data_IF_496555820411
#
_entry.id   IF_496555820411
#
_cell.length_a   1.000
_cell.length_b   1.000
_cell.length_c   1.000
_cell.angle_alpha   90.00
_cell.angle_beta   90.00
_cell.angle_gamma   90.00
#
_symmetry.space_group_name_H-M   'P 1'
#
loop_
_entity.id
_entity.type
_entity.pdbx_description
1 polymer ?
#
# COMPACT_ATOMS: atom_id res chain seq x y z
N UNK A 1 14.03 43.95 -1.84
CA UNK A 1 13.71 42.88 -2.79
C UNK A 1 13.05 42.98 -3.47
N UNK A 2 13.11 43.92 -4.29
CA UNK A 2 12.01 43.86 -5.82
C UNK A 2 12.01 43.11 -6.79
N UNK A 3 11.04 42.08 -6.86
CA UNK A 3 10.74 41.04 -7.75
C UNK A 3 11.08 40.95 -8.89
N UNK A 4 12.39 40.60 -9.02
CA UNK A 4 12.54 41.08 -10.90
C UNK A 4 11.32 40.74 -12.01
N UNK A 5 10.09 39.84 -11.73
CA UNK A 5 9.29 39.49 -12.57
C UNK A 5 7.89 40.36 -11.23
N UNK A 6 7.55 41.53 -11.75
CA UNK A 6 5.60 41.40 -10.98
C UNK A 6 4.68 40.40 -10.89
N UNK A 7 4.00 39.80 -9.62
CA UNK A 7 3.31 39.03 -9.56
C UNK A 7 2.15 39.18 -10.63
N UNK A 8 1.42 38.28 -11.37
CA UNK A 8 0.62 38.67 -12.28
C UNK A 8 -0.62 39.07 -11.84
N UNK A 9 -2.03 39.77 -11.97
CA UNK A 9 -2.90 40.65 -12.10
C UNK A 9 -3.85 39.24 -10.88
N UNK A 10 -4.58 39.44 -10.24
CA UNK A 10 -5.43 38.74 -9.04
C UNK A 10 -6.31 38.42 -10.65
N UNK A 11 -6.67 37.29 -10.51
CA UNK A 11 -8.08 36.41 -12.12
C UNK A 11 -8.95 37.18 -10.99
N UNK A 12 -9.97 38.09 -11.78
CA UNK A 12 -11.45 38.38 -11.19
C UNK A 12 -12.28 37.23 -10.94
N UNK A 13 -12.41 36.64 -9.57
CA UNK A 13 -12.97 35.62 -9.30
C UNK A 13 -13.73 36.03 -8.20
N UNK A 14 -14.98 35.75 -8.49
CA UNK A 14 -16.60 35.68 -7.78
C UNK A 14 -16.33 34.80 -6.52
N UNK A 15 -16.98 35.41 -5.03
CA UNK A 15 -16.99 34.18 -3.99
C UNK A 15 -17.54 32.92 -4.35
N UNK A 16 -18.29 32.69 -5.18
CA UNK A 16 -18.89 31.55 -5.30
C UNK A 16 -17.62 30.43 -5.68
N UNK A 17 -17.05 31.24 -7.04
CA UNK A 17 -16.08 30.35 -7.58
C UNK A 17 -14.61 30.13 -6.44
N UNK A 18 -14.46 31.00 -5.93
CA UNK A 18 -13.43 31.02 -4.84
C UNK A 18 -13.90 29.91 -3.78
N UNK A 19 -14.80 29.59 -3.48
CA UNK A 19 -15.29 28.14 -2.74
C UNK A 19 -15.53 26.88 -3.15
N UNK A 20 -16.06 27.10 -4.45
CA UNK A 20 -15.54 25.76 -5.08
C UNK A 20 -14.39 25.38 -5.30
N UNK A 21 -13.59 26.09 -5.49
CA UNK A 21 -11.56 26.44 -5.56
C UNK A 21 -11.30 25.71 -4.50
N UNK A 22 -12.16 25.79 -3.18
CA UNK A 22 -11.83 25.53 -1.93
C UNK A 22 -12.07 24.01 -1.73
N UNK A 23 -13.19 24.02 -2.16
CA UNK A 23 -13.55 22.54 -2.30
C UNK A 23 -13.24 21.79 -2.78
N UNK A 24 -12.77 21.83 -3.94
CA UNK A 24 -11.69 21.37 -4.86
C UNK A 24 -10.62 20.63 -4.49
N UNK A 25 -10.10 21.88 -3.76
CA UNK A 25 -8.40 21.55 -2.67
C UNK A 25 -8.60 20.91 -1.76
N UNK A 26 -9.69 20.53 -1.21
CA UNK A 26 -10.29 19.55 -0.11
C UNK A 26 -10.11 18.32 -0.52
N UNK A 27 -10.83 18.14 -1.78
CA UNK A 27 -11.14 16.99 -2.50
C UNK A 27 -9.76 16.36 -2.62
N UNK A 28 -8.62 17.45 -3.04
CA UNK A 28 -7.69 16.64 -3.71
C UNK A 28 -6.47 16.91 -2.51
N UNK A 29 -6.83 16.99 -0.80
CA UNK A 29 -5.97 16.65 -0.16
C UNK A 29 -6.54 15.11 0.59
N UNK A 30 -7.85 15.08 0.43
CA UNK A 30 -8.50 14.02 0.46
C UNK A 30 -8.05 12.67 0.05
N UNK A 31 -7.83 12.88 -1.39
CA UNK A 31 -7.12 11.72 -2.19
C UNK A 31 -5.71 11.85 -2.15
N UNK A 32 -5.15 12.71 -2.22
CA UNK A 32 -3.43 12.35 -1.98
C UNK A 32 -3.34 11.85 -0.64
N UNK A 33 -4.20 12.14 0.58
CA UNK A 33 -4.31 11.15 1.95
C UNK A 33 -4.49 9.72 1.43
N UNK A 34 -5.47 9.64 0.97
CA UNK A 34 -6.15 8.31 0.44
C UNK A 34 -4.90 7.55 -0.10
N UNK A 35 -4.23 8.23 -0.70
CA UNK A 35 -3.06 7.45 -2.11
C UNK A 35 -1.96 6.76 -0.98
N UNK A 36 -1.46 8.04 -0.41
CA UNK A 36 -0.67 7.81 0.64
C UNK A 36 -0.77 6.93 1.45
N UNK A 37 -1.88 6.66 2.00
CA UNK A 37 -2.32 5.79 3.36
C UNK A 37 -2.32 4.52 2.14
N UNK A 38 -2.73 3.87 1.18
CA UNK A 38 -3.09 3.05 0.23
C UNK A 38 -1.75 2.55 0.14
N UNK A 39 -0.54 3.30 -0.25
CA UNK A 39 0.81 2.61 -1.11
C UNK A 39 1.87 2.80 0.60
N UNK A 40 1.85 3.61 1.12
CA UNK A 40 2.41 3.54 2.25
C UNK A 40 2.43 3.31 3.83
N UNK A 41 1.12 3.15 3.97
CA UNK A 41 0.38 2.07 5.05
C UNK A 41 -0.33 0.97 4.37
N UNK A 42 0.13 0.02 3.98
CA UNK A 42 -0.71 -0.98 3.75
C UNK A 42 -1.10 -1.77 4.87
N UNK A 43 -2.53 -2.03 5.30
CA UNK A 43 -3.00 -3.00 6.03
C UNK A 43 -2.10 -4.32 6.19
N UNK A 44 -1.78 -4.93 7.20
CA UNK A 44 -1.09 -6.09 7.39
C UNK A 44 -1.83 -7.08 6.53
N UNK A 45 -1.08 -7.96 5.61
CA UNK A 45 -1.66 -9.17 4.70
C UNK A 45 -2.23 -10.27 5.91
N UNK A 46 -3.69 -10.31 5.68
CA UNK A 46 -4.12 -11.61 6.35
C UNK A 46 -2.73 -12.97 6.07
N UNK A 47 -2.59 -13.95 7.37
CA UNK A 47 -1.40 -14.42 7.46
C UNK A 47 -2.66 -15.77 6.29
N UNK A 48 -1.62 -16.07 5.36
CA UNK A 48 -1.84 -17.21 4.91
C UNK A 48 -1.93 -18.18 5.19
N UNK A 49 -2.51 -19.53 4.96
CA UNK A 49 -2.53 -20.79 6.21
C UNK A 49 -1.26 -21.25 5.06
N UNK A 50 -0.57 -21.88 5.98
CA UNK A 50 0.98 -22.86 5.31
C UNK A 50 0.17 -23.88 4.78
N UNK A 51 0.74 -23.93 3.13
CA UNK A 51 0.23 -24.81 2.23
C UNK A 51 1.31 -25.93 2.57
N UNK A 52 0.15 -27.01 2.53
CA UNK A 52 1.02 -28.51 2.36
C UNK A 52 1.73 -28.80 1.71
N UNK A 53 3.17 -28.60 2.07
CA UNK A 53 4.30 -28.91 1.02
C UNK A 53 4.11 -30.28 0.85
N UNK A 54 4.31 -31.18 1.91
CA UNK A 54 4.83 -32.40 1.58
C UNK A 54 3.89 -33.22 2.60
N UNK A 55 3.54 -34.78 1.79
CA UNK A 55 2.88 -35.55 2.37
C UNK A 55 3.55 -36.97 3.22
N UNK A 56 3.50 -37.30 4.05
CA UNK A 56 3.92 -38.58 4.74
C UNK A 56 2.71 -39.53 4.17
N UNK A 57 3.54 -40.79 3.80
CA UNK A 57 2.56 -41.89 3.62
C UNK A 57 2.58 -42.69 4.98
N UNK A 58 1.07 -43.17 4.91
CA UNK A 58 0.26 -43.63 6.26
C UNK A 58 1.46 -44.69 6.65
N UNK A 59 2.33 -45.41 6.41
CA UNK A 59 2.97 -46.70 6.51
C UNK A 59 4.09 -46.69 6.93
N UNK A 60 4.99 -45.50 6.97
CA UNK A 60 6.06 -45.04 6.79
C UNK A 60 6.75 -45.27 8.45
N UNK A 61 7.56 -45.95 8.74
CA UNK A 61 8.56 -45.90 10.03
C UNK A 61 9.14 -44.67 10.05
N UNK A 62 9.11 -44.39 11.31
CA UNK A 62 9.81 -43.09 12.31
C UNK A 62 11.36 -42.99 11.72
N UNK A 63 12.13 -44.47 11.42
CA UNK A 63 13.61 -44.27 10.92
C UNK A 63 13.98 -43.79 9.43
N UNK A 64 12.89 -44.52 8.45
CA UNK A 64 12.69 -44.12 7.02
C UNK A 64 12.26 -42.44 6.85
N UNK A 65 11.16 -42.35 8.08
CA UNK A 65 10.72 -41.00 7.36
C UNK A 65 11.50 -40.07 7.67
N UNK A 66 12.52 -39.97 8.91
CA UNK A 66 14.00 -39.11 9.54
C UNK A 66 14.73 -39.21 8.18
N UNK A 67 15.31 -40.26 8.00
CA UNK A 67 16.38 -40.20 6.91
C UNK A 67 15.87 -39.57 5.74
N UNK A 68 15.10 -39.69 5.01
CA UNK A 68 13.93 -38.91 3.88
C UNK A 68 13.89 -37.56 4.06
N UNK A 69 13.64 -37.11 5.07
CA UNK A 69 13.11 -36.01 5.36
C UNK A 69 14.73 -35.11 5.46
N UNK A 70 15.73 -35.94 6.09
CA UNK A 70 16.98 -35.43 6.46
C UNK A 70 17.77 -35.36 4.99
N UNK A 71 17.91 -36.21 4.15
CA UNK A 71 17.72 -36.21 2.85
C UNK A 71 17.26 -35.10 1.76
N UNK A 72 16.32 -35.25 1.86
CA UNK A 72 15.43 -34.03 0.96
C UNK A 72 15.60 -32.50 0.86
N UNK A 73 15.56 -32.12 2.40
CA UNK A 73 15.94 -30.96 2.90
C UNK A 73 17.24 -30.41 2.38
N UNK A 74 18.42 -31.37 2.32
CA UNK A 74 19.95 -31.29 2.50
C UNK A 74 20.37 -30.45 1.50
#
# INVERSE_FOLDING_TARGET
>A
MDKLIPDPPPSPTTPLEDAMRADDLVKNREAIKRALDFYLCPEPAKPHPPSTLFMVAPNVDTESLLAHACESLA
#
